data_IF_859295338426
#
_entry.id   IF_859295338426
#
_cell.length_a   1.000
_cell.length_b   1.000
_cell.length_c   1.000
_cell.angle_alpha   90.00
_cell.angle_beta   90.00
_cell.angle_gamma   90.00
#
_symmetry.space_group_name_H-M   'P 1'
#
loop_
_entity.id
_entity.type
_entity.pdbx_description
1 polymer ?
#
# COMPACT_ATOMS: atom_id res chain seq x y z
N UNK A 1 4.99 -7.70 7.21
CA UNK A 1 4.47 -6.40 7.67
C UNK A 1 4.46 -5.84 6.26
N UNK A 2 3.40 -5.24 5.69
CA UNK A 2 3.27 -4.77 4.19
C UNK A 2 3.70 -2.82 4.26
N UNK A 3 3.48 -2.21 3.19
CA UNK A 3 3.96 -0.92 3.25
C UNK A 3 2.42 -0.34 2.91
N UNK A 4 1.61 0.16 3.45
CA UNK A 4 0.07 0.28 3.47
C UNK A 4 0.26 2.12 3.00
N UNK A 5 0.04 2.24 1.11
CA UNK A 5 -0.10 3.36 0.54
C UNK A 5 -1.40 3.90 0.12
N UNK A 6 -1.67 5.47 1.14
CA UNK A 6 -3.08 5.62 0.77
C UNK A 6 -2.96 6.86 0.27
N UNK A 7 -3.95 7.47 -0.57
CA UNK A 7 -3.79 8.76 -1.46
C UNK A 7 -3.90 9.54 -0.17
N UNK A 8 -3.38 11.11 -0.40
CA UNK A 8 -3.75 12.39 0.30
C UNK A 8 -5.48 12.52 0.22
N UNK A 9 -5.86 12.84 -0.74
CA UNK A 9 -7.09 13.26 -1.73
C UNK A 9 -8.04 11.59 -1.92
N UNK A 10 -8.15 10.83 -0.97
CA UNK A 10 -8.23 9.60 -1.35
C UNK A 10 -9.88 9.82 -2.42
N UNK A 11 -9.80 9.06 -3.72
CA UNK A 11 -10.40 9.51 -4.53
C UNK A 11 -11.79 7.78 -4.58
N UNK A 12 -11.56 7.19 -3.08
CA UNK A 12 -12.08 6.21 -3.39
C UNK A 12 -13.73 6.22 -3.15
N UNK A 13 -14.77 5.68 -3.91
CA UNK A 13 -15.70 5.85 -3.69
C UNK A 13 -16.22 4.48 -2.40
N UNK A 14 -16.29 5.30 -1.27
CA UNK A 14 -16.55 4.94 0.19
C UNK A 14 -17.82 3.81 0.17
N UNK A 15 -18.52 4.41 -0.40
CA UNK A 15 -20.16 3.67 -0.62
C UNK A 15 -20.38 2.72 -1.87
N UNK A 16 -19.49 2.65 -2.51
CA UNK A 16 -19.29 1.45 -3.23
C UNK A 16 -18.22 0.45 -2.80
N UNK A 17 -17.05 0.94 -2.37
CA UNK A 17 -16.27 -0.29 -1.48
C UNK A 17 -16.84 -1.02 -0.47
N UNK A 18 -17.65 -0.09 0.43
CA UNK A 18 -18.32 -0.89 1.54
C UNK A 18 -19.61 -1.76 0.20
N UNK A 19 -19.96 -1.14 -0.14
CA UNK A 19 -21.18 -2.42 -0.93
C UNK A 19 -20.02 -3.27 -1.54
N UNK A 20 -18.28 -3.89 -2.20
CA UNK A 20 -17.98 -4.68 -2.85
C UNK A 20 -17.72 -5.31 -1.63
N UNK A 21 -16.92 -4.68 -0.36
CA UNK A 21 -16.55 -5.53 0.69
C UNK A 21 -17.83 -6.22 1.15
N UNK A 22 -18.90 -5.75 1.25
CA UNK A 22 -19.97 -6.97 1.68
C UNK A 22 -20.49 -7.89 0.06
N UNK A 23 -20.33 -7.70 -0.73
CA UNK A 23 -20.14 -8.48 -1.38
C UNK A 23 -19.26 -9.85 -1.00
N UNK A 24 -17.70 -9.42 -0.80
CA UNK A 24 -16.64 -10.41 -1.10
C UNK A 24 -17.04 -11.02 0.11
N UNK A 25 -17.28 -10.41 1.64
CA UNK A 25 -17.64 -11.20 2.88
C UNK A 25 -18.90 -12.20 2.33
N UNK A 26 -20.06 -11.71 2.05
CA UNK A 26 -20.98 -12.53 1.46
C UNK A 26 -20.17 -13.62 1.51
N UNK A 27 -19.61 -14.19 -0.18
CA UNK A 27 -19.16 -15.06 -0.78
C UNK A 27 -17.98 -15.67 0.33
N UNK A 28 -17.07 -15.04 1.01
CA UNK A 28 -16.03 -15.87 1.97
C UNK A 28 -17.29 -16.37 2.85
N UNK A 29 -18.40 -16.32 3.38
CA UNK A 29 -19.23 -16.94 4.14
C UNK A 29 -19.81 -18.23 3.64
N UNK A 30 -20.16 -17.66 2.40
CA UNK A 30 -21.15 -18.77 1.45
C UNK A 30 -19.82 -20.23 0.98
N UNK A 31 -18.44 -19.57 0.57
CA UNK A 31 -17.63 -20.90 0.78
C UNK A 31 -17.28 -21.64 2.09
N UNK A 32 -16.85 -21.10 3.35
CA UNK A 32 -16.55 -20.89 4.36
C UNK A 32 -17.96 -22.07 5.02
N UNK A 33 -19.36 -21.63 5.03
CA UNK A 33 -19.97 -22.72 5.20
C UNK A 33 -19.78 -24.38 4.35
N UNK A 34 -19.16 -24.40 3.21
CA UNK A 34 -19.09 -25.44 2.68
C UNK A 34 -18.24 -26.67 4.07
N UNK A 35 -18.32 -28.27 3.39
CA UNK A 35 -17.85 -29.05 4.74
C UNK A 35 -16.05 -28.71 4.16
N UNK A 36 -15.38 -29.11 5.15
CA UNK A 36 -14.11 -28.70 5.30
C UNK A 36 -13.11 -29.71 4.20
N UNK A 37 -13.82 -30.39 4.17
CA UNK A 37 -13.34 -31.99 3.01
C UNK A 37 -13.25 -31.34 2.07
N UNK A 38 -14.57 -30.76 1.36
CA UNK A 38 -14.65 -30.12 -0.03
C UNK A 38 -13.14 -29.36 -0.86
N UNK A 39 -12.43 -28.58 0.61
CA UNK A 39 -11.51 -27.49 0.37
C UNK A 39 -10.41 -28.43 -0.70
N UNK A 40 -10.29 -29.77 -0.65
CA UNK A 40 -8.93 -30.38 -0.72
C UNK A 40 -8.05 -30.06 0.06
N UNK A 41 -6.59 -30.64 -0.58
CA UNK A 41 -5.59 -30.70 -0.14
C UNK A 41 -4.58 -30.11 -1.07
N UNK A 42 -3.15 -29.30 -1.03
CA UNK A 42 -2.45 -28.67 -1.68
C UNK A 42 -1.87 -30.24 -1.97
N UNK A 43 -1.43 -30.13 -3.71
CA UNK A 43 -0.46 -31.33 -3.84
C UNK A 43 0.99 -30.78 -3.73
N UNK A 44 2.10 -32.03 -2.55
CA UNK A 44 2.90 -31.54 -2.21
C UNK A 44 4.24 -31.44 -4.12
N UNK A 45 3.19 -31.80 -4.81
CA UNK A 45 4.47 -32.20 -5.93
C UNK A 45 3.75 -30.48 -6.85
N UNK A 46 3.11 -30.41 -6.54
CA UNK A 46 2.43 -29.30 -7.75
C UNK A 46 3.03 -27.52 -6.37
N UNK A 47 2.97 -27.67 -5.41
CA UNK A 47 3.28 -26.53 -4.30
C UNK A 47 5.15 -26.35 -4.65
N UNK A 48 5.68 -27.45 -4.79
CA UNK A 48 7.29 -27.20 -5.17
C UNK A 48 7.38 -26.66 -6.62
N UNK A 49 6.53 -26.18 -7.39
CA UNK A 49 6.59 -25.40 -8.88
C UNK A 49 7.17 -24.11 -8.66
N UNK A 50 7.90 -23.79 -9.22
CA UNK A 50 7.78 -22.34 -9.62
C UNK A 50 7.11 -21.92 -10.00
N UNK A 51 6.05 -22.76 -10.38
CA UNK A 51 4.66 -21.98 -11.30
C UNK A 51 3.95 -22.12 -10.40
N UNK A 52 3.87 -22.71 -9.23
CA UNK A 52 2.54 -22.47 -8.65
C UNK A 52 2.07 -21.52 -8.14
N UNK A 53 0.94 -21.80 -8.41
CA UNK A 53 -0.91 -20.52 -8.65
C UNK A 53 -1.78 -21.07 -7.34
N UNK A 54 -2.24 -20.58 -5.93
CA UNK A 54 -2.95 -20.79 -5.30
C UNK A 54 -4.36 -20.64 -6.00
N UNK A 55 -4.57 -20.01 -7.00
CA UNK A 55 -5.65 -19.90 -7.96
C UNK A 55 -6.03 -20.89 -8.64
N UNK A 56 -5.02 -21.61 -9.03
CA UNK A 56 -5.09 -22.93 -10.23
C UNK A 56 -5.20 -23.84 -9.03
N UNK A 57 -7.15 -24.41 -9.59
CA UNK A 57 -7.89 -25.29 -9.10
C UNK A 57 -7.40 -26.72 -9.26
N UNK A 58 -6.37 -27.26 -9.95
CA UNK A 58 -5.62 -28.13 -10.72
C UNK A 58 -4.51 -28.90 -9.90
N UNK A 59 -4.05 -27.74 -8.91
CA UNK A 59 -2.89 -27.95 -7.48
C UNK A 59 -3.45 -28.31 -6.89
N UNK A 60 -5.50 -28.78 -6.33
CA UNK A 60 -5.82 -29.34 -5.61
C UNK A 60 -6.17 -30.84 -5.53
N UNK A 61 -6.08 -31.30 -4.84
CA UNK A 61 -6.09 -32.92 -4.52
C UNK A 61 -7.37 -33.27 -3.73
N UNK A 62 -8.23 -33.21 -4.11
CA UNK A 62 -9.53 -33.83 -3.75
C UNK A 62 -10.86 -32.38 -3.55
N UNK A 63 -10.15 -31.15 -3.95
CA UNK A 63 -11.33 -30.06 -4.36
C UNK A 63 -12.60 -30.43 -4.89
N UNK A 64 -13.64 -30.44 -4.41
CA UNK A 64 -14.93 -30.21 -5.64
C UNK A 64 -15.13 -28.99 -6.29
N UNK A 65 -15.92 -29.65 -7.57
CA UNK A 65 -16.05 -28.14 -8.23
C UNK A 65 -16.99 -26.98 -7.66
N UNK A 66 -18.03 -27.72 -6.31
CA UNK A 66 -18.48 -26.52 -6.08
C UNK A 66 -17.73 -25.87 -4.89
N UNK A 67 -16.78 -26.49 -4.04
CA UNK A 67 -16.07 -25.28 -3.22
C UNK A 67 -15.10 -24.79 -4.27
N UNK A 68 -14.53 -25.14 -5.57
CA UNK A 68 -13.70 -24.37 -6.57
C UNK A 68 -14.61 -23.03 -6.93
N UNK A 69 -15.55 -23.77 -7.86
CA UNK A 69 -16.51 -22.55 -8.07
C UNK A 69 -16.84 -21.60 -6.46
N UNK A 70 -17.30 -21.79 -5.93
CA UNK A 70 -17.33 -20.85 -4.30
C UNK A 70 -15.67 -19.95 -3.87
N UNK A 71 -14.92 -20.95 -4.34
CA UNK A 71 -13.35 -19.69 -4.11
C UNK A 71 -13.31 -18.53 -5.64
N UNK A 72 -13.81 -18.98 -6.71
CA UNK A 72 -13.89 -18.14 -7.86
C UNK A 72 -14.47 -17.16 -7.61
N UNK A 73 -15.41 -17.69 -6.57
CA UNK A 73 -16.63 -16.27 -6.62
C UNK A 73 -15.69 -14.84 -5.50
N UNK A 74 -15.01 -16.04 -5.06
CA UNK A 74 -14.03 -15.18 -3.30
C UNK A 74 -13.39 -14.04 -4.11
N UNK A 75 -12.38 -14.85 -4.97
CA UNK A 75 -11.02 -14.24 -5.68
C UNK A 75 -11.98 -13.22 -6.63
N UNK A 76 -13.18 -13.17 -7.02
CA UNK A 76 -13.86 -12.29 -8.28
C UNK A 76 -14.59 -11.02 -7.53
N UNK A 77 -14.87 -10.82 -6.19
CA UNK A 77 -15.20 -10.29 -4.88
C UNK A 77 -14.12 -9.44 -5.05
N UNK A 78 -12.99 -9.95 -4.23
CA UNK A 78 -12.07 -9.62 -4.00
C UNK A 78 -11.22 -8.67 -4.44
N UNK A 79 -11.06 -8.89 -6.30
CA UNK A 79 -11.11 -7.87 -7.40
C UNK A 79 -11.97 -6.96 -7.67
N UNK A 80 -12.95 -6.77 -7.25
CA UNK A 80 -13.77 -5.94 -7.72
C UNK A 80 -13.27 -5.11 -5.92
N UNK A 81 -13.05 -5.39 -4.81
CA UNK A 81 -12.92 -4.80 -3.50
C UNK A 81 -11.98 -3.98 -3.92
N UNK A 82 -10.53 -4.29 -5.15
CA UNK A 82 -9.41 -3.78 -5.10
C UNK A 82 -9.29 -2.76 -6.11
N UNK A 83 -10.09 -3.18 -7.06
CA UNK A 83 -10.85 -2.17 -8.22
C UNK A 83 -11.47 -0.87 -7.85
N UNK A 84 -12.20 -0.90 -6.27
CA UNK A 84 -12.69 -0.39 -6.02
C UNK A 84 -12.20 1.03 -4.75
N UNK A 85 -11.19 0.26 -4.39
CA UNK A 85 -10.12 0.88 -3.20
C UNK A 85 -8.94 1.71 -4.33
N UNK A 86 -9.64 2.75 -5.14
CA UNK A 86 -8.82 3.51 -6.31
C UNK A 86 -7.72 4.28 -5.33
N UNK A 87 -7.95 5.09 -4.27
CA UNK A 87 -6.89 5.59 -3.32
C UNK A 87 -5.64 4.40 -2.90
N UNK A 88 -5.75 3.11 -2.55
CA UNK A 88 -5.37 2.19 -1.93
C UNK A 88 -4.05 1.41 -3.05
N UNK A 89 -2.58 1.23 -2.45
CA UNK A 89 -1.72 0.52 -3.04
C UNK A 89 -1.53 -0.04 -1.99
N UNK A 90 -0.70 -1.78 -1.96
CA UNK A 90 0.17 -1.91 -1.03
C UNK A 90 1.02 -2.95 -1.55
N UNK A 91 2.09 -3.05 -0.86
CA UNK A 91 3.33 -4.14 -1.20
C UNK A 91 4.07 -4.64 -0.10
N UNK A 92 4.70 -6.01 0.17
CA UNK A 92 4.64 -6.01 1.42
C UNK A 92 6.36 -5.90 1.38
N UNK A 93 6.98 -6.15 2.25
CA UNK A 93 8.52 -6.00 2.40
C UNK A 93 9.38 -6.34 1.08
N UNK A 94 8.89 -7.81 0.78
CA UNK A 94 10.27 -7.76 -0.40
C UNK A 94 9.65 -7.07 -1.98
N UNK A 95 8.37 -6.79 -1.91
CA UNK A 95 8.00 -6.07 -2.78
C UNK A 95 8.48 -4.50 -2.90
N UNK A 96 8.44 -4.26 -1.44
CA UNK A 96 8.46 -2.23 -1.65
C UNK A 96 10.26 -2.59 -1.93
N UNK A 97 11.18 -3.58 -1.10
CA UNK A 97 12.40 -3.61 -1.85
C UNK A 97 12.86 -3.65 -3.02
N UNK A 98 12.25 -4.51 -3.72
CA UNK A 98 11.95 -4.56 -5.50
C UNK A 98 11.90 -3.11 -6.07
N UNK A 99 10.33 -2.58 -5.60
CA UNK A 99 10.50 -1.60 -6.11
C UNK A 99 11.11 -0.33 -6.05
N UNK A 100 12.07 0.23 -5.03
CA UNK A 100 12.92 0.72 -4.50
C UNK A 100 13.91 0.71 -5.83
N UNK A 101 14.36 -0.88 -5.67
CA UNK A 101 15.51 -1.27 -6.82
C UNK A 101 14.91 -0.44 -7.96
N UNK A 102 13.94 -0.92 -8.33
CA UNK A 102 13.61 -0.53 -10.00
C UNK A 102 13.67 1.21 -9.70
N UNK A 103 12.78 1.57 -8.95
CA UNK A 103 12.84 3.36 -9.06
C UNK A 103 14.00 3.65 -9.14
N UNK A 104 15.04 3.38 -8.03
CA UNK A 104 16.34 3.57 -8.38
C UNK A 104 17.49 3.34 -10.11
N UNK A 105 17.47 1.72 -10.36
CA UNK A 105 17.27 1.99 -11.95
C UNK A 105 16.84 2.90 -12.81
N UNK A 106 15.91 3.91 -12.36
CA UNK A 106 14.98 4.48 -13.47
C UNK A 106 15.42 5.97 -13.28
N UNK A 107 16.20 5.94 -11.86
CA UNK A 107 16.29 7.97 -11.26
C UNK A 107 14.99 8.06 -10.91
N UNK A 108 13.65 7.21 -10.42
CA UNK A 108 12.87 7.54 -9.85
C UNK A 108 12.50 8.29 -8.56
N UNK A 109 14.24 7.75 -7.60
CA UNK A 109 14.10 8.31 -6.24
C UNK A 109 15.48 9.37 -6.04
N UNK A 110 15.63 10.18 -4.65
CA UNK A 110 16.16 11.01 -4.56
C UNK A 110 17.03 10.26 -3.67
N UNK A 111 18.13 10.27 -3.53
CA UNK A 111 19.34 10.80 -2.01
C UNK A 111 18.92 11.60 -1.75
N UNK A 112 18.74 11.25 -0.07
CA UNK A 112 19.34 12.49 1.08
C UNK A 112 19.26 11.85 2.17
N UNK A 113 19.18 12.61 3.08
CA UNK A 113 19.00 12.35 5.06
C UNK A 113 17.74 12.96 5.28
N UNK A 114 17.06 12.83 6.21
CA UNK A 114 15.69 12.98 5.93
C UNK A 114 15.90 13.90 7.59
N UNK A 115 15.43 15.05 7.63
CA UNK A 115 15.41 15.58 9.20
C UNK A 115 15.00 15.03 10.34
N UNK A 116 15.41 15.41 11.60
CA UNK A 116 15.37 14.54 12.74
C UNK A 116 13.44 15.15 12.89
N UNK A 117 12.99 13.86 13.74
CA UNK A 117 11.55 13.77 14.22
C UNK A 117 11.51 14.51 15.57
N UNK A 118 10.65 15.30 15.54
CA UNK A 118 10.51 16.60 16.87
C UNK A 118 10.13 15.45 18.00
N UNK A 119 10.54 16.09 19.03
CA UNK A 119 10.52 16.05 20.55
C UNK A 119 9.46 16.67 21.30
N UNK A 120 8.32 15.70 21.96
CA UNK A 120 7.69 16.78 22.33
C UNK A 120 7.74 17.63 23.55
N UNK A 121 9.16 17.45 24.31
CA UNK A 121 9.76 18.37 24.86
C UNK A 121 10.04 19.76 24.71
N UNK A 122 10.52 19.78 22.89
CA UNK A 122 10.95 21.00 22.30
C UNK A 122 9.77 21.86 21.99
N UNK A 123 8.73 21.45 22.37
CA UNK A 123 7.05 22.20 22.12
C UNK A 123 6.98 22.27 23.15
N UNK A 124 7.20 22.36 24.56
CA UNK A 124 6.34 22.36 25.77
C UNK A 124 5.29 21.33 26.28
N UNK A 125 5.59 20.24 25.67
CA UNK A 125 4.51 19.19 25.63
C UNK A 125 5.11 17.69 25.96
N UNK A 126 4.07 16.76 26.66
CA UNK A 126 4.49 15.66 27.12
C UNK A 126 4.39 14.67 26.04
N UNK A 127 5.28 13.39 25.91
CA UNK A 127 4.90 12.37 25.68
C UNK A 127 3.28 11.69 25.54
N UNK A 128 2.59 11.80 26.46
CA UNK A 128 1.41 11.53 27.47
C UNK A 128 0.54 12.46 26.72
N UNK A 129 0.87 13.53 26.37
CA UNK A 129 -0.34 14.79 26.13
C UNK A 129 -0.55 14.35 24.56
N UNK A 130 1.12 14.01 23.87
CA UNK A 130 1.25 13.98 22.88
C UNK A 130 0.20 12.80 22.14
N UNK A 131 0.46 11.50 22.69
CA UNK A 131 -0.51 10.26 22.63
C UNK A 131 -1.54 10.38 22.80
N UNK A 132 -2.47 11.22 23.68
CA UNK A 132 -3.66 11.49 23.84
C UNK A 132 -4.12 12.04 23.21
N UNK A 133 -3.55 13.46 22.31
CA UNK A 133 -3.79 13.92 21.44
C UNK A 133 -3.87 13.27 19.82
N UNK A 134 -2.88 11.99 20.08
CA UNK A 134 -2.70 11.37 18.56
C UNK A 134 -3.72 11.06 18.36
N UNK A 135 -4.44 10.14 19.71
CA UNK A 135 -5.49 9.23 19.39
C UNK A 135 -6.80 10.17 19.19
N UNK A 136 -7.14 11.08 19.85
CA UNK A 136 -8.46 12.04 18.98
C UNK A 136 -8.50 12.90 17.98
N UNK A 137 -6.86 12.71 17.09
CA UNK A 137 -7.11 13.34 15.95
C UNK A 137 -6.86 12.19 14.96
N UNK A 138 -6.57 11.25 15.04
CA UNK A 138 -6.42 10.24 13.72
C UNK A 138 -7.97 9.17 14.40
N UNK A 139 -8.48 9.33 15.21
CA UNK A 139 -9.46 8.29 15.85
C UNK A 139 -10.65 9.02 16.51
N UNK A 140 -10.76 10.14 16.09
CA UNK A 140 -12.10 10.93 16.84
C UNK A 140 -13.16 9.90 17.07
N UNK A 141 -13.71 10.30 18.01
CA UNK A 141 -15.07 9.60 18.72
C UNK A 141 -16.22 10.36 17.47
N UNK A 142 -17.31 10.01 17.27
CA UNK A 142 -18.45 10.18 16.20
C UNK A 142 -18.66 11.87 16.75
N UNK A 143 -17.99 12.84 15.69
CA UNK A 143 -18.62 14.28 16.04
C UNK A 143 -17.68 15.46 16.96
N UNK A 144 -17.13 14.84 17.98
CA UNK A 144 -15.93 16.09 18.44
C UNK A 144 -14.35 16.41 17.80
N UNK A 145 -14.59 17.03 16.90
CA UNK A 145 -13.23 17.89 16.56
C UNK A 145 -12.66 18.31 17.61
N UNK A 146 -12.10 18.48 18.39
CA UNK A 146 -11.11 18.47 19.62
C UNK A 146 -9.55 19.58 18.94
N UNK A 147 -9.77 20.58 19.64
CA UNK A 147 -9.03 21.25 18.67
C UNK A 147 -7.93 20.94 19.85
N UNK A 148 -6.06 20.57 19.78
CA UNK A 148 -5.35 20.56 20.51
C UNK A 148 -5.08 21.61 20.92
N UNK A 149 -4.27 21.58 22.52
CA UNK A 149 -3.71 22.54 22.74
C UNK A 149 -2.54 23.79 22.23
N UNK A 150 -1.98 24.41 22.35
CA UNK A 150 -1.20 25.24 21.27
C UNK A 150 0.32 24.69 21.31
N UNK A 151 0.82 24.15 22.28
CA UNK A 151 2.06 23.02 21.87
C UNK A 151 1.90 21.66 21.54
N UNK A 152 0.86 21.27 21.71
CA UNK A 152 0.46 19.72 21.23
C UNK A 152 -0.09 20.19 19.51
N UNK A 153 -0.60 21.28 19.07
CA UNK A 153 -1.04 21.62 18.05
C UNK A 153 0.60 22.07 17.03
N UNK A 154 1.49 22.92 17.78
CA UNK A 154 2.93 22.86 17.05
C UNK A 154 3.65 22.06 17.01
N UNK A 155 3.54 20.79 18.16
CA UNK A 155 4.20 19.54 17.77
C UNK A 155 3.79 19.00 16.44
N UNK A 156 2.14 18.83 16.00
CA UNK A 156 1.89 18.03 15.44
C UNK A 156 2.37 19.13 13.62
N UNK A 157 2.43 20.06 13.63
CA UNK A 157 2.29 20.77 12.47
C UNK A 157 4.09 20.85 12.03
N UNK A 158 5.16 20.49 13.27
CA UNK A 158 6.58 20.10 13.19
C UNK A 158 6.76 18.72 12.49
N UNK A 159 5.94 18.02 13.04
CA UNK A 159 5.46 16.60 12.40
C UNK A 159 5.25 15.97 11.73
N UNK A 160 3.95 16.91 10.68
CA UNK A 160 3.98 16.74 9.60
C UNK A 160 4.89 17.34 8.16
N UNK A 161 5.61 18.88 9.18
CA UNK A 161 6.50 19.14 8.13
C UNK A 161 7.93 18.53 7.92
N UNK A 162 7.88 17.19 8.70
CA UNK A 162 9.06 16.36 8.33
C UNK A 162 8.34 15.42 7.78
N UNK A 163 7.56 14.90 8.22
CA UNK A 163 6.79 13.73 7.33
C UNK A 163 6.50 14.06 5.79
N UNK A 164 6.43 15.49 5.30
CA UNK A 164 6.45 15.79 4.17
C UNK A 164 7.93 16.39 3.32
N UNK A 165 8.72 16.13 4.21
CA UNK A 165 10.33 17.24 3.79
C UNK A 165 10.69 16.65 2.61
N UNK A 166 11.54 17.21 1.52
CA UNK A 166 11.95 16.44 0.41
C UNK A 166 13.47 17.53 0.42
N UNK A 167 14.40 16.78 0.71
CA UNK A 167 16.09 17.52 0.39
C UNK A 167 15.87 18.25 -0.79
N UNK A 168 16.47 19.69 -0.47
CA UNK A 168 16.91 20.28 -1.46
C UNK A 168 17.50 20.25 -2.42
N UNK A 169 17.13 20.48 -4.06
CA UNK A 169 17.91 20.01 -5.27
C UNK A 169 17.72 18.83 -5.68
N UNK A 170 17.06 18.06 -4.43
CA UNK A 170 16.85 16.52 -5.54
C UNK A 170 15.94 16.33 -6.27
N UNK A 171 15.33 15.32 -6.88
CA UNK A 171 14.31 14.82 -7.91
C UNK A 171 13.60 13.38 -8.12
N UNK A 172 12.28 13.13 -7.75
CA UNK A 172 12.04 11.84 -7.45
C UNK A 172 11.99 11.88 -6.28
N UNK A 173 11.07 10.56 -5.47
CA UNK A 173 10.84 10.65 -4.44
C UNK A 173 12.17 10.09 -3.44
N UNK A 174 12.58 10.55 -2.30
CA UNK A 174 13.32 10.61 -1.29
C UNK A 174 13.47 9.27 -0.50
N UNK A 175 14.54 8.45 -0.72
CA UNK A 175 14.35 7.09 -0.62
C UNK A 175 13.80 6.52 0.94
N UNK A 176 14.34 7.65 1.87
CA UNK A 176 13.90 7.24 2.97
C UNK A 176 12.12 7.38 3.54
N UNK A 177 11.63 7.90 2.51
CA UNK A 177 10.27 7.62 2.51
C UNK A 177 9.52 6.20 2.51
N UNK A 178 10.22 5.79 1.62
CA UNK A 178 9.80 4.70 1.02
C UNK A 178 10.41 3.47 2.08
N UNK A 179 11.40 3.74 2.39
CA UNK A 179 12.28 2.68 3.87
C UNK A 179 11.67 2.11 4.66
N UNK A 180 10.33 2.86 5.55
CA UNK A 180 9.72 2.68 6.73
C UNK A 180 8.05 3.29 6.40
N UNK A 181 7.52 2.74 8.12
CA UNK A 181 6.01 2.61 7.59
C UNK A 181 5.54 4.34 8.81
N UNK A 182 6.68 5.19 8.70
CA UNK A 182 6.55 6.17 9.88
C UNK A 182 5.46 7.00 9.19
N UNK A 183 4.66 7.14 8.35
CA UNK A 183 3.49 7.92 7.97
C UNK A 183 4.42 9.04 7.28
N UNK A 184 5.39 8.86 6.43
CA UNK A 184 5.92 9.39 5.13
C UNK A 184 4.69 10.53 4.15
N UNK A 185 5.04 11.24 4.13
CA UNK A 185 4.15 11.68 2.91
C UNK A 185 4.63 11.72 1.43
N UNK A 186 4.82 10.78 0.45
CA UNK A 186 4.87 11.23 -0.90
C UNK A 186 4.09 12.49 -1.63
N UNK A 187 4.67 13.70 -1.55
CA UNK A 187 4.05 14.89 -2.30
C UNK A 187 3.39 14.48 -3.71
N UNK A 188 2.91 15.37 -4.26
CA UNK A 188 2.44 15.51 -5.77
C UNK A 188 3.21 15.36 -6.46
N UNK A 189 4.52 16.54 -6.38
CA UNK A 189 5.65 16.94 -7.31
C UNK A 189 6.17 15.92 -7.24
N UNK A 190 6.59 15.35 -5.76
CA UNK A 190 7.82 14.16 -5.90
C UNK A 190 7.03 12.44 -7.16
N UNK A 191 5.43 12.65 -6.98
CA UNK A 191 5.02 11.84 -7.83
C UNK A 191 5.19 11.57 -9.22
N UNK A 192 5.05 13.13 -9.47
CA UNK A 192 5.32 13.71 -11.14
C UNK A 192 6.39 13.63 -11.29
N UNK A 193 7.41 13.67 -10.53
CA UNK A 193 8.51 13.44 -11.22
C UNK A 193 9.32 12.20 -11.52
N UNK A 194 8.65 11.17 -10.32
CA UNK A 194 9.10 10.07 -10.49
C UNK A 194 8.44 9.42 -11.65
N UNK A 195 6.91 9.74 -11.95
CA UNK A 195 6.58 9.28 -13.36
C UNK A 195 6.90 9.94 -14.45
N UNK A 196 7.67 11.39 -14.39
CA UNK A 196 8.26 11.44 -15.61
C UNK A 196 9.27 11.01 -15.87
N UNK A 197 10.55 10.46 -14.95
CA UNK A 197 11.54 9.57 -14.83
C UNK A 197 11.49 8.33 -15.85
N UNK A 198 10.52 7.84 -15.01
CA UNK A 198 9.89 6.30 -15.26
C UNK A 198 9.70 6.58 -17.13
N UNK A 199 8.38 7.88 -17.37
CA UNK A 199 8.09 7.79 -18.97
C UNK A 199 9.35 7.76 -19.72
N UNK A 200 10.48 8.91 -19.69
CA UNK A 200 11.43 9.41 -19.91
C UNK A 200 12.58 8.13 -20.16
N UNK A 201 12.53 7.15 -19.50
CA UNK A 201 13.12 6.07 -19.37
C UNK A 201 13.26 4.84 -21.07
N UNK A 202 11.98 5.10 -21.43
CA UNK A 202 11.14 4.27 -22.52
C UNK A 202 11.26 2.83 -21.97
N UNK A 203 11.38 2.46 -20.52
CA UNK A 203 10.76 1.30 -20.02
C UNK A 203 10.38 0.30 -20.78
N UNK A 204 10.43 -1.24 -20.65
CA UNK A 204 9.27 -1.58 -20.85
C UNK A 204 8.95 -2.15 -19.16
N UNK A 205 8.06 -3.15 -19.19
CA UNK A 205 7.80 -4.09 -17.93
C UNK A 205 9.20 -4.20 -17.21
N UNK A 206 9.56 -3.97 -15.93
CA UNK A 206 10.47 -4.67 -15.35
C UNK A 206 10.63 -6.30 -14.82
N UNK A 207 12.00 -6.40 -15.14
CA UNK A 207 11.73 -8.13 -14.83
C UNK A 207 12.68 -7.95 -13.76
N UNK A 208 12.65 -9.89 -12.92
CA UNK A 208 13.58 -9.59 -11.75
C UNK A 208 13.43 -11.58 -12.08
N UNK A 209 14.80 -11.51 -10.86
CA UNK A 209 14.83 -13.74 -11.59
C UNK A 209 14.60 -14.16 -9.81
N UNK A 210 13.80 -14.95 -10.51
CA UNK A 210 13.59 -15.92 -9.58
C UNK A 210 13.70 -17.43 -9.80
N UNK A 211 14.09 -18.25 -9.22
CA UNK A 211 14.71 -19.84 -9.12
C UNK A 211 15.42 -19.99 -10.54
N UNK A 212 16.18 -18.88 -10.56
CA UNK A 212 17.27 -18.59 -12.17
C UNK A 212 16.26 -18.08 -13.40
N UNK A 213 14.76 -17.62 -13.63
CA UNK A 213 14.47 -17.50 -14.17
C UNK A 213 13.89 -16.14 -14.86
N UNK A 214 13.93 -15.25 -15.83
CA UNK A 214 13.60 -14.27 -15.52
C UNK A 214 12.15 -13.93 -15.88
N UNK A 215 11.36 -13.34 -14.86
CA UNK A 215 9.78 -13.23 -14.73
C UNK A 215 9.38 -11.42 -14.47
N UNK A 216 8.39 -11.23 -15.23
CA UNK A 216 7.99 -9.99 -15.20
C UNK A 216 7.47 -9.45 -13.94
N UNK A 217 7.60 -8.21 -13.52
CA UNK A 217 6.80 -7.93 -12.01
C UNK A 217 5.95 -7.09 -12.66
N UNK A 218 5.02 -7.74 -12.79
CA UNK A 218 3.56 -7.75 -12.95
C UNK A 218 3.04 -6.60 -12.43
N UNK A 219 2.97 -6.23 -11.42
CA UNK A 219 2.44 -5.27 -10.75
C UNK A 219 2.85 -3.89 -10.46
N UNK A 220 4.16 -4.06 -11.54
CA UNK A 220 4.79 -2.70 -12.07
C UNK A 220 3.30 -1.39 -12.42
N UNK A 221 2.77 -1.81 -13.61
CA UNK A 221 1.94 -0.94 -14.22
C UNK A 221 1.18 -0.35 -13.59
N UNK A 222 0.92 -0.81 -12.54
CA UNK A 222 -0.16 -0.36 -11.73
C UNK A 222 0.51 0.68 -10.56
N UNK A 223 1.50 0.88 -10.30
CA UNK A 223 2.65 0.80 -9.37
C UNK A 223 2.74 2.35 -9.99
N UNK A 224 2.80 2.28 -11.24
CA UNK A 224 3.02 3.58 -11.93
C UNK A 224 1.92 4.54 -12.31
N UNK A 225 0.96 3.78 -12.90
CA UNK A 225 -0.78 4.41 -13.09
C UNK A 225 -1.17 5.14 -11.28
N UNK A 226 -0.83 3.90 -10.18
CA UNK A 226 -0.89 4.66 -8.74
C UNK A 226 -0.25 5.96 -8.44
N UNK A 227 0.87 5.96 -8.52
CA UNK A 227 1.39 6.93 -8.57
C UNK A 227 1.11 8.40 -9.54
N UNK A 228 1.18 8.05 -10.43
CA UNK A 228 0.46 9.16 -11.05
C UNK A 228 -0.91 9.73 -10.88
N UNK A 229 -1.45 8.57 -10.85
CA UNK A 229 -3.19 9.14 -9.72
C UNK A 229 -2.54 9.87 -8.78
N UNK A 230 -1.92 9.60 -7.67
CA UNK A 230 -1.62 9.72 -6.34
C UNK A 230 -1.13 11.57 -6.53
N UNK A 231 -0.38 11.58 -7.78
CA UNK A 231 0.44 12.96 -8.13
C UNK A 231 -1.00 14.52 -8.08
N UNK A 232 -2.36 13.59 -8.71
CA UNK A 232 -3.60 14.72 -8.69
C UNK A 232 -4.03 14.75 -7.47
N UNK A 233 -3.98 13.51 -6.56
CA UNK A 233 -4.85 13.37 -5.26
C UNK A 233 -3.86 13.75 -4.14
N UNK A 234 -3.12 14.79 -4.42
CA UNK A 234 -2.09 15.40 -3.12
C UNK A 234 -0.95 14.73 -2.60
N UNK A 235 -0.53 13.27 -3.57
CA UNK A 235 0.10 12.80 -2.86
C UNK A 235 -0.13 11.37 -2.49
N UNK A 236 0.57 10.73 -1.86
CA UNK A 236 0.27 9.15 -0.89
C UNK A 236 1.07 9.34 1.04
N UNK A 237 0.37 8.40 1.87
CA UNK A 237 1.05 8.24 3.16
C UNK A 237 1.99 7.11 2.55
N UNK A 238 2.62 6.87 3.36
CA UNK A 238 3.41 5.07 3.64
C UNK A 238 3.72 4.98 4.78
N UNK A 239 2.61 4.00 4.90
CA UNK A 239 2.16 3.39 6.56
C UNK A 239 2.24 1.46 6.40
#
# INVERSE_FOLDING_TARGET
MGYDMRMVNDPTDQSLLKTRRGTFYAAVKARDALPKHERGNIDPATFQSPSFDFDDHSAWVGRTPRYAAAQDAVCEASRMVDNADAGYFCLNIWGMSLCRQIMAEHNMLADGGHPLWPEAKDFDATSDEIDEWYDKIYYPEDGEVAEPPPNVAAYFDALKAVKCYHPEGTTGVPTFKLCSNDGWVVTSDECRQAVDAWNASGAGIPTRIEDGKEVEVTWWPEWVDYMSRAADHGGFYVR
#
